data_IF_081059805782
#
_entry.id   IF_081059805782
#
_cell.length_a   1.000
_cell.length_b   1.000
_cell.length_c   1.000
_cell.angle_alpha   90.00
_cell.angle_beta   90.00
_cell.angle_gamma   90.00
#
_symmetry.space_group_name_H-M   'P 1'
#
loop_
_entity.id
_entity.type
_entity.pdbx_description
1 polymer ?
#
# COMPACT_ATOMS: atom_id res chain seq x y z
N UNK A 1 -25.28 -21.66 -11.08
CA UNK A 1 -25.00 -20.20 -10.27
C UNK A 1 -23.72 -20.50 -11.80
N UNK A 2 -23.03 -21.61 -12.02
CA UNK A 2 -21.54 -21.38 -12.45
C UNK A 2 -21.67 -20.73 -13.90
N UNK A 3 -22.69 -20.97 -14.78
CA UNK A 3 -22.89 -20.03 -15.78
C UNK A 3 -22.81 -18.96 -15.44
N UNK A 4 -24.00 -18.17 -15.06
CA UNK A 4 -23.52 -16.36 -14.96
C UNK A 4 -22.38 -15.77 -14.73
N UNK A 5 -21.18 -16.69 -13.90
CA UNK A 5 -19.75 -16.59 -13.46
C UNK A 5 -19.12 -16.71 -14.54
N UNK A 6 -19.61 -17.31 -15.15
CA UNK A 6 -18.52 -17.88 -16.58
C UNK A 6 -18.80 -16.89 -17.78
N UNK A 7 -20.06 -16.61 -17.97
CA UNK A 7 -20.30 -15.09 -18.79
C UNK A 7 -20.03 -14.38 -18.32
N UNK A 8 -20.02 -14.19 -17.40
CA UNK A 8 -19.59 -12.68 -16.18
C UNK A 8 -18.12 -12.71 -17.25
N UNK A 9 -17.00 -13.69 -17.16
CA UNK A 9 -16.03 -13.82 -17.20
C UNK A 9 -15.44 -13.87 -18.75
N UNK A 10 -16.14 -14.72 -19.58
CA UNK A 10 -16.16 -14.60 -20.66
C UNK A 10 -16.78 -12.67 -21.41
N UNK A 11 -17.59 -11.99 -21.09
CA UNK A 11 -17.67 -10.62 -21.12
C UNK A 11 -16.35 -9.82 -20.73
N UNK A 12 -15.76 -9.78 -19.35
CA UNK A 12 -14.45 -9.43 -19.09
C UNK A 12 -13.35 -9.60 -19.83
N UNK A 13 -13.00 -10.82 -20.02
CA UNK A 13 -12.07 -11.26 -21.51
C UNK A 13 -12.59 -10.77 -22.66
N UNK A 14 -13.80 -10.53 -23.09
CA UNK A 14 -14.01 -10.00 -24.74
C UNK A 14 -13.82 -8.25 -24.54
N UNK A 15 -14.28 -8.01 -23.43
CA UNK A 15 -13.89 -6.31 -23.45
C UNK A 15 -12.61 -5.88 -23.30
N UNK A 16 -11.78 -7.08 -22.62
CA UNK A 16 -10.31 -6.74 -22.29
C UNK A 16 -9.23 -6.87 -23.97
N UNK A 17 -10.30 -7.77 -24.77
CA UNK A 17 -9.60 -7.93 -26.06
C UNK A 17 -10.03 -6.99 -26.86
N UNK A 18 -11.29 -6.58 -26.61
CA UNK A 18 -11.29 -5.18 -27.36
C UNK A 18 -10.43 -4.19 -27.84
N UNK A 19 -10.50 -3.91 -26.07
CA UNK A 19 -9.35 -2.81 -25.66
C UNK A 19 -8.17 -2.96 -26.26
N UNK A 20 -7.28 -4.45 -25.87
CA UNK A 20 -5.91 -4.12 -26.63
C UNK A 20 -6.19 -4.21 -28.21
N UNK A 21 -7.58 -4.45 -28.76
CA UNK A 21 -7.30 -4.35 -30.00
C UNK A 21 -7.22 -2.68 -30.70
N UNK A 22 -7.94 -1.72 -29.45
CA UNK A 22 -7.84 -0.52 -29.61
C UNK A 22 -6.16 0.29 -29.21
N UNK A 23 -5.53 -0.68 -28.27
CA UNK A 23 -4.30 -0.34 -28.26
C UNK A 23 -2.84 -0.50 -29.19
N UNK A 24 -3.16 -1.70 -29.95
CA UNK A 24 -2.70 -2.42 -31.25
C UNK A 24 -2.93 -1.49 -32.52
N UNK A 25 -4.43 -0.89 -32.47
CA UNK A 25 -4.73 0.06 -33.76
C UNK A 25 -4.06 1.46 -33.36
N UNK A 26 -4.09 1.94 -32.34
CA UNK A 26 -2.92 3.38 -31.68
C UNK A 26 -1.72 3.30 -32.08
N UNK A 27 -1.08 1.95 -31.76
CA UNK A 27 0.33 1.83 -32.09
C UNK A 27 0.86 1.23 -33.23
N UNK A 28 -0.42 1.22 -34.33
CA UNK A 28 0.09 0.56 -35.63
C UNK A 28 -0.10 2.38 -36.45
N UNK A 29 -1.28 3.11 -35.92
CA UNK A 29 -1.26 4.38 -36.17
C UNK A 29 0.03 4.98 -36.15
N UNK A 30 0.45 5.05 -34.76
CA UNK A 30 1.69 5.52 -34.28
C UNK A 30 2.95 5.88 -35.29
N UNK A 31 3.00 4.57 -35.72
CA UNK A 31 3.74 4.04 -36.41
C UNK A 31 4.03 4.06 -38.09
N UNK A 32 2.85 4.26 -38.68
CA UNK A 32 2.54 5.04 -39.65
C UNK A 32 2.63 5.93 -39.90
N UNK A 33 2.46 7.11 -38.77
CA UNK A 33 2.86 8.82 -38.50
C UNK A 33 4.09 8.66 -38.48
N UNK A 34 4.60 8.29 -37.78
CA UNK A 34 6.46 8.36 -37.65
C UNK A 34 7.02 7.83 -39.31
N UNK A 35 6.97 6.58 -39.96
CA UNK A 35 7.13 6.18 -40.87
C UNK A 35 7.01 7.11 -42.10
N UNK A 36 6.13 7.96 -42.09
CA UNK A 36 5.51 8.93 -43.03
C UNK A 36 5.96 10.01 -43.06
N UNK A 37 7.02 10.47 -41.68
CA UNK A 37 7.08 11.75 -41.09
C UNK A 37 6.22 13.12 -40.49
N UNK A 38 5.06 12.41 -40.90
CA UNK A 38 3.84 13.45 -40.28
C UNK A 38 3.97 13.67 -38.19
N UNK A 39 4.58 12.98 -38.09
CA UNK A 39 4.27 13.10 -36.54
C UNK A 39 5.98 13.47 -36.20
N UNK A 40 6.67 14.24 -36.84
CA UNK A 40 7.21 15.48 -36.77
C UNK A 40 7.08 16.51 -37.05
N UNK A 41 5.99 16.83 -37.96
CA UNK A 41 5.56 18.17 -38.21
C UNK A 41 3.92 18.50 -37.54
N UNK A 42 3.26 17.09 -36.86
CA UNK A 42 1.88 17.04 -35.97
C UNK A 42 2.51 17.97 -34.90
N UNK A 43 1.47 19.27 -34.15
CA UNK A 43 1.89 20.39 -33.30
C UNK A 43 1.30 19.27 -32.00
N UNK A 44 1.90 19.06 -30.76
CA UNK A 44 2.34 18.34 -29.02
C UNK A 44 0.51 18.63 -28.52
N UNK A 45 -0.28 19.75 -29.11
CA UNK A 45 -1.55 19.66 -28.68
C UNK A 45 -2.71 18.47 -29.11
N UNK A 46 -2.42 18.14 -30.84
CA UNK A 46 -3.24 17.57 -31.48
C UNK A 46 -2.54 16.32 -31.46
N UNK A 47 -1.47 15.87 -31.51
CA UNK A 47 -1.11 14.32 -30.60
C UNK A 47 -1.31 14.49 -29.17
N UNK A 48 -1.49 14.89 -28.28
CA UNK A 48 -1.98 15.09 -26.88
C UNK A 48 -3.85 14.27 -27.27
N UNK A 49 -4.47 15.28 -28.09
CA UNK A 49 -6.12 15.01 -28.03
C UNK A 49 -5.70 13.52 -28.58
N UNK A 50 -5.16 12.82 -29.61
CA UNK A 50 -5.14 11.56 -30.40
C UNK A 50 -5.05 10.57 -29.30
N UNK A 51 -3.95 10.92 -28.38
CA UNK A 51 -3.60 9.90 -27.41
C UNK A 51 -4.77 9.69 -26.59
N UNK A 52 -5.23 10.66 -26.20
CA UNK A 52 -6.76 10.84 -24.82
C UNK A 52 -7.62 9.66 -25.41
N UNK A 53 -7.64 10.09 -26.85
CA UNK A 53 -8.90 9.83 -27.45
C UNK A 53 -8.83 8.18 -27.52
N UNK A 54 -7.91 7.41 -27.91
CA UNK A 54 -7.59 6.17 -27.58
C UNK A 54 -7.40 6.07 -26.14
N UNK A 55 -6.77 6.72 -25.15
CA UNK A 55 -7.10 6.38 -24.31
C UNK A 55 -8.62 5.91 -23.73
N UNK A 56 -9.36 6.91 -23.66
CA UNK A 56 -10.53 7.03 -23.42
C UNK A 56 -11.73 5.77 -23.73
N UNK A 57 -11.15 5.64 -25.26
CA UNK A 57 -12.02 4.52 -25.62
C UNK A 57 -11.87 3.29 -25.39
N UNK A 58 -10.64 3.27 -24.93
CA UNK A 58 -9.82 1.94 -24.13
C UNK A 58 -10.39 1.29 -23.11
N UNK A 59 -10.70 2.61 -22.28
CA UNK A 59 -10.76 2.48 -20.95
C UNK A 59 -12.75 2.76 -20.83
N UNK A 60 -13.26 3.37 -22.05
CA UNK A 60 -14.92 2.97 -21.77
C UNK A 60 -15.15 1.95 -21.86
N UNK A 61 -14.08 0.98 -23.10
CA UNK A 61 -14.77 -0.51 -23.42
C UNK A 61 -14.72 -1.71 -22.39
N UNK A 62 -13.09 -0.99 -21.42
CA UNK A 62 -13.11 -1.56 -20.21
C UNK A 62 -14.18 -2.01 -19.18
N UNK A 63 -14.51 -0.16 -19.00
CA UNK A 63 -15.05 0.33 -17.87
C UNK A 63 -16.74 -0.67 -18.14
N UNK A 64 -16.99 -0.66 -19.58
CA UNK A 64 -18.94 -1.00 -19.92
C UNK A 64 -18.27 -2.34 -19.96
N UNK A 65 -17.39 -3.03 -20.25
CA UNK A 65 -17.55 -4.65 -19.97
C UNK A 65 -17.39 -4.95 -18.15
N UNK A 66 -16.74 -4.35 -17.15
CA UNK A 66 -16.48 -4.76 -16.42
C UNK A 66 -17.49 -4.43 -15.34
N UNK A 67 -18.44 -3.20 -15.91
CA UNK A 67 -19.68 -2.88 -15.10
C UNK A 67 -20.58 -4.33 -15.50
N UNK A 68 -20.79 -4.79 -16.95
CA UNK A 68 -21.75 -5.66 -17.51
C UNK A 68 -21.22 -7.02 -16.97
N UNK A 69 -20.13 -6.99 -16.51
CA UNK A 69 -19.44 -8.50 -16.08
C UNK A 69 -20.34 -8.81 -13.82
N UNK A 70 -19.60 -7.55 -14.02
CA UNK A 70 -20.35 -7.24 -12.45
C UNK A 70 -21.76 -7.46 -12.03
N UNK A 71 -22.33 -6.92 -13.03
CA UNK A 71 -24.11 -6.85 -13.13
C UNK A 71 -24.25 -8.55 -13.21
N UNK A 72 -23.84 -9.14 -13.87
CA UNK A 72 -24.01 -10.74 -13.87
C UNK A 72 -23.77 -11.08 -13.14
N UNK A 73 -22.50 -11.10 -12.08
CA UNK A 73 -22.45 -11.98 -11.26
C UNK A 73 -23.33 -11.41 -9.98
N UNK A 74 -23.83 -10.35 -9.75
CA UNK A 74 -24.95 -10.08 -9.12
C UNK A 74 -26.15 -11.09 -9.31
N UNK A 75 -26.75 -10.85 -10.57
CA UNK A 75 -27.86 -11.54 -10.82
C UNK A 75 -27.57 -13.41 -10.38
N UNK A 76 -26.42 -13.53 -10.40
CA UNK A 76 -25.70 -15.00 -10.18
C UNK A 76 -26.13 -15.35 -8.95
N UNK A 77 -25.72 -14.35 -7.88
CA UNK A 77 -25.75 -14.44 -6.32
C UNK A 77 -27.31 -14.15 -5.59
N UNK A 78 -28.23 -13.66 -6.33
CA UNK A 78 -29.57 -13.33 -6.18
C UNK A 78 -30.66 -14.14 -6.10
N UNK A 79 -30.03 -14.99 -5.74
CA UNK A 79 -31.03 -16.70 -5.86
C UNK A 79 -31.37 -17.52 -4.53
N UNK A 80 -30.28 -17.41 -3.62
CA UNK A 80 -30.86 -17.58 -2.06
C UNK A 80 -31.03 -17.25 -1.04
N UNK A 81 -31.90 -16.72 -0.61
CA UNK A 81 -32.87 -16.57 0.69
C UNK A 81 -33.32 -18.20 1.17
N UNK A 82 -32.89 -18.69 2.32
CA UNK A 82 -34.00 -18.49 3.65
C UNK A 82 -32.94 -19.09 4.54
N UNK A 83 -33.33 -19.20 5.80
CA UNK A 83 -32.79 -18.90 7.11
C UNK A 83 -31.72 -19.00 8.31
N UNK A 84 -31.19 -18.28 8.73
CA UNK A 84 -30.97 -18.77 10.35
C UNK A 84 -30.29 -20.25 11.14
N UNK A 85 -29.26 -20.22 11.76
CA UNK A 85 -29.76 -20.82 13.11
C UNK A 85 -28.41 -20.06 14.37
N UNK A 86 -28.88 -19.13 15.27
CA UNK A 86 -27.73 -18.77 16.17
C UNK A 86 -27.19 -20.40 16.68
N UNK A 87 -25.41 -19.52 17.09
CA UNK A 87 -24.85 -20.42 18.28
C UNK A 87 -23.78 -19.19 19.02
N UNK A 88 -23.91 -18.73 20.18
CA UNK A 88 -22.95 -17.78 20.73
C UNK A 88 -21.73 -18.74 20.88
N UNK A 89 -21.13 -18.69 20.40
CA UNK A 89 -19.46 -18.73 20.64
C UNK A 89 -19.02 -17.15 20.52
N UNK A 90 -18.19 -16.81 21.45
CA UNK A 90 -17.49 -15.53 21.45
C UNK A 90 -16.44 -15.63 20.51
N UNK A 91 -16.03 -15.14 19.59
CA UNK A 91 -15.50 -15.42 18.14
C UNK A 91 -14.05 -14.75 18.72
N UNK A 92 -13.03 -15.43 18.70
CA UNK A 92 -11.68 -14.47 18.84
C UNK A 92 -10.97 -13.79 17.37
N UNK A 93 -12.00 -13.24 16.62
CA UNK A 93 -11.87 -12.78 15.04
C UNK A 93 -11.75 -11.64 15.24
N UNK A 94 -12.73 -10.84 16.53
CA UNK A 94 -12.84 -9.26 16.55
C UNK A 94 -11.88 -8.91 17.09
N UNK A 95 -10.45 -8.82 17.02
CA UNK A 95 -9.57 -7.72 17.51
C UNK A 95 -8.90 -7.02 16.26
N UNK A 96 -8.92 -5.93 16.16
CA UNK A 96 -8.83 -5.07 15.01
C UNK A 96 -6.70 -5.14 15.09
N UNK A 97 -6.48 -6.22 14.08
CA UNK A 97 -4.72 -6.09 13.78
C UNK A 97 -4.31 -7.72 14.06
N UNK A 98 -3.17 -8.19 13.31
CA UNK A 98 -2.60 -9.07 13.61
C UNK A 98 -2.19 -9.14 15.45
N UNK A 99 -2.13 -10.56 15.58
CA UNK A 99 -1.51 -10.63 16.90
C UNK A 99 -0.19 -10.79 16.93
N UNK A 100 0.48 -9.87 18.10
CA UNK A 100 1.74 -9.78 18.23
C UNK A 100 2.53 -10.88 18.17
N UNK A 101 3.20 -10.91 17.27
CA UNK A 101 4.30 -11.85 17.01
C UNK A 101 5.86 -11.54 16.05
N UNK A 102 6.69 -12.26 16.39
CA UNK A 102 7.95 -12.71 16.17
C UNK A 102 8.30 -12.47 14.34
N UNK A 103 7.20 -12.96 14.02
CA UNK A 103 6.61 -12.69 12.44
C UNK A 103 6.55 -11.55 12.15
N UNK A 104 6.57 -10.19 12.69
CA UNK A 104 6.69 -8.98 11.99
C UNK A 104 7.67 -8.18 10.86
N UNK A 105 7.59 -7.41 10.70
CA UNK A 105 8.92 -6.45 9.75
C UNK A 105 10.05 -6.81 10.09
N UNK A 106 10.86 -7.42 9.25
CA UNK A 106 12.34 -7.32 9.62
C UNK A 106 13.15 -6.26 8.91
N UNK A 107 13.95 -5.46 10.05
CA UNK A 107 15.15 -4.37 9.77
C UNK A 107 15.71 -4.74 8.25
N UNK A 108 15.55 -3.86 7.17
CA UNK A 108 16.34 -3.61 6.48
C UNK A 108 17.89 -3.72 6.48
N UNK A 109 18.82 -4.91 5.79
CA UNK A 109 20.14 -4.58 5.57
C UNK A 109 20.99 -3.45 5.40
N UNK A 110 21.70 -3.27 5.92
CA UNK A 110 22.56 -1.12 5.16
C UNK A 110 22.73 -1.96 3.67
N UNK A 111 22.65 -0.88 2.92
CA UNK A 111 23.00 -1.06 1.50
C UNK A 111 23.71 0.61 1.13
N UNK A 112 25.04 0.40 0.83
CA UNK A 112 25.46 1.43 0.39
C UNK A 112 24.96 2.47 -0.67
N UNK A 113 24.09 1.89 -1.43
CA UNK A 113 23.29 2.58 -2.51
C UNK A 113 22.21 2.96 -2.42
N UNK A 114 21.65 2.69 -0.88
CA UNK A 114 20.42 4.06 -0.14
C UNK A 114 20.68 5.17 0.12
N UNK A 115 20.43 6.17 -0.54
CA UNK A 115 20.22 7.50 -1.02
C UNK A 115 19.44 8.30 0.44
N UNK A 116 20.32 8.54 1.71
CA UNK A 116 20.20 9.46 2.69
C UNK A 116 19.87 10.65 2.77
N UNK A 117 18.05 10.82 3.21
CA UNK A 117 17.68 12.03 3.27
C UNK A 117 18.30 13.03 4.14
N UNK A 118 18.61 14.27 3.38
CA UNK A 118 19.26 14.87 4.10
C UNK A 118 18.66 16.45 4.32
N UNK A 119 18.53 16.39 5.43
CA UNK A 119 17.40 17.48 6.54
C UNK A 119 18.07 18.81 6.00
N UNK A 120 17.33 19.54 5.54
CA UNK A 120 17.49 21.41 5.93
C UNK A 120 17.09 21.87 6.50
N UNK A 121 18.15 22.43 7.04
CA UNK A 121 18.32 22.92 8.32
C UNK A 121 17.41 24.40 8.03
N UNK A 122 16.18 24.40 8.39
CA UNK A 122 15.19 25.99 8.48
C UNK A 122 13.97 25.51 9.84
N UNK A 123 14.01 26.26 10.02
CA UNK A 123 12.97 26.67 11.12
C UNK A 123 11.66 26.04 10.72
N UNK A 124 10.77 25.32 12.18
CA UNK A 124 10.15 24.47 11.59
C UNK A 124 9.05 24.86 12.40
N UNK A 125 7.48 24.78 11.86
CA UNK A 125 6.22 24.72 12.93
C UNK A 125 6.25 24.09 14.28
N UNK A 126 5.59 23.91 15.49
CA UNK A 126 5.65 23.94 16.70
C UNK A 126 4.81 23.05 16.46
N UNK A 127 3.73 22.64 15.62
CA UNK A 127 3.03 21.69 15.21
C UNK A 127 2.47 21.10 13.75
N UNK A 128 2.21 20.23 13.34
CA UNK A 128 2.17 19.70 11.96
C UNK A 128 1.07 18.62 12.29
N UNK A 129 0.18 18.28 11.32
CA UNK A 129 -0.90 17.20 11.36
C UNK A 129 -1.15 17.25 9.84
N UNK A 130 -0.83 15.55 9.40
CA UNK A 130 -1.44 15.24 8.14
C UNK A 130 -2.13 14.53 7.81
N UNK A 131 -3.05 14.30 8.99
CA UNK A 131 -4.50 13.34 9.07
C UNK A 131 -5.48 14.06 8.02
N UNK A 132 -5.77 14.80 7.87
CA UNK A 132 -6.27 15.62 6.96
C UNK A 132 -6.02 14.83 5.60
N UNK A 133 -4.67 14.76 5.26
CA UNK A 133 -4.28 14.58 3.64
C UNK A 133 -4.07 13.26 3.79
N UNK A 134 -4.14 12.10 4.86
CA UNK A 134 -3.86 10.94 4.28
C UNK A 134 -5.17 9.77 3.91
N UNK A 135 -5.09 9.08 3.20
CA UNK A 135 -6.11 7.79 2.79
C UNK A 135 -7.31 7.76 3.89
N UNK A 136 -7.81 6.86 3.84
CA UNK A 136 -8.63 6.42 4.35
C UNK A 136 -8.21 5.20 5.53
N UNK A 137 -7.98 4.83 7.04
CA UNK A 137 -7.42 3.76 7.92
C UNK A 137 -7.82 2.62 7.54
N UNK A 138 -6.89 2.00 6.85
CA UNK A 138 -6.80 0.94 6.08
C UNK A 138 -6.85 -0.28 7.39
N UNK A 139 -7.03 -1.49 7.33
CA UNK A 139 -7.20 -2.75 8.46
C UNK A 139 -6.39 -4.10 7.64
N UNK A 140 -5.43 -4.34 8.21
CA UNK A 140 -4.71 -5.29 7.95
C UNK A 140 -5.51 -6.51 8.46
N UNK A 141 -6.54 -6.70 9.03
CA UNK A 141 -7.33 -7.72 10.12
C UNK A 141 -5.95 -8.56 10.43
N UNK A 142 -6.13 -10.12 10.56
CA UNK A 142 -4.77 -10.69 11.44
C UNK A 142 -3.85 -10.82 10.63
N UNK A 143 -3.55 -10.39 9.43
CA UNK A 143 -2.78 -11.13 8.58
C UNK A 143 -1.36 -10.31 9.26
N UNK A 144 0.29 -10.71 8.83
CA UNK A 144 0.87 -9.83 9.00
C UNK A 144 1.55 -9.04 7.53
N UNK A 145 0.66 -8.29 7.04
CA UNK A 145 0.91 -6.89 6.14
C UNK A 145 1.07 -6.03 6.40
N UNK A 146 1.49 -5.63 7.64
CA UNK A 146 1.06 -4.36 8.16
C UNK A 146 2.34 -3.29 7.16
N UNK A 147 3.47 -3.68 6.76
CA UNK A 147 4.72 -3.18 5.81
C UNK A 147 3.95 -2.46 4.73
N UNK A 148 3.04 -3.35 3.74
CA UNK A 148 2.49 -3.22 3.15
C UNK A 148 1.31 -2.41 3.31
N UNK A 149 0.52 -2.62 3.84
CA UNK A 149 -0.83 -0.64 4.76
C UNK A 149 -0.03 0.23 4.76
N UNK A 150 1.73 0.48 5.62
CA UNK A 150 2.12 1.86 5.53
C UNK A 150 2.78 2.24 4.22
N UNK A 151 3.37 1.12 3.38
CA UNK A 151 4.09 1.80 2.08
C UNK A 151 2.78 2.25 1.36
N UNK A 152 1.34 1.35 1.28
CA UNK A 152 0.57 1.90 0.49
C UNK A 152 0.05 2.56 0.88
N UNK A 153 0.25 3.55 2.22
CA UNK A 153 -0.83 4.71 2.71
C UNK A 153 0.14 6.07 2.39
N UNK A 154 1.79 5.49 2.70
CA UNK A 154 2.91 6.72 1.82
C UNK A 154 2.45 7.02 0.79
N UNK A 155 2.63 5.57 -0.45
CA UNK A 155 2.36 6.03 -1.53
C UNK A 155 0.62 6.74 -2.11
N UNK A 156 0.01 6.09 -1.55
CA UNK A 156 -1.65 7.21 -1.67
C UNK A 156 -1.45 8.79 -1.31
N UNK A 157 -1.01 8.65 -0.30
CA UNK A 157 -0.94 10.03 0.51
C UNK A 157 -0.04 11.06 -0.60
N UNK A 158 1.14 10.32 -1.51
CA UNK A 158 1.72 11.43 -2.43
C UNK A 158 0.63 11.72 -3.84
N UNK A 159 0.26 10.42 -4.14
CA UNK A 159 -0.71 10.47 -5.17
C UNK A 159 -1.81 11.38 -4.83
N UNK A 160 -2.80 11.69 -3.69
CA UNK A 160 -3.34 12.55 -3.52
C UNK A 160 -2.80 13.67 -3.67
N UNK A 161 -1.41 13.73 -2.75
CA UNK A 161 -0.73 15.57 -2.41
C UNK A 161 -0.52 16.25 -3.81
N UNK A 162 -0.34 15.01 -4.86
CA UNK A 162 0.17 15.71 -6.04
C UNK A 162 -0.88 15.67 -7.39
N UNK A 163 -1.84 15.74 -6.72
CA UNK A 163 -3.65 15.42 -8.06
C UNK A 163 -3.49 14.65 -8.74
N UNK A 164 -2.84 13.33 -8.63
CA UNK A 164 -2.61 12.82 -9.60
C UNK A 164 -3.78 11.00 -9.38
N UNK A 165 -4.56 11.13 -10.68
CA UNK A 165 -5.45 9.74 -10.63
C UNK A 165 -5.16 9.26 -9.26
N UNK A 166 -6.30 9.44 -8.65
CA UNK A 166 -6.51 8.54 -7.00
C UNK A 166 -6.74 7.00 -7.00
N UNK A 167 -6.33 6.37 -6.75
CA UNK A 167 -6.45 4.96 -6.60
C UNK A 167 -6.01 4.30 -5.47
N UNK A 168 -6.70 3.27 -4.61
CA UNK A 168 -6.31 2.22 -3.71
C UNK A 168 -5.16 1.28 -4.06
N UNK A 169 -4.10 1.54 -3.62
CA UNK A 169 -2.94 0.33 -3.86
C UNK A 169 -3.36 -0.83 -3.47
N UNK A 170 -3.04 -1.76 -4.11
CA UNK A 170 -2.63 -3.47 -3.61
C UNK A 170 -2.39 -3.94 -2.34
N UNK A 171 -2.56 -3.39 -1.50
CA UNK A 171 -1.94 -4.14 -0.38
C UNK A 171 -1.29 -5.56 -0.72
N UNK A 172 -2.18 -6.48 -0.77
CA UNK A 172 -1.72 -7.99 -1.01
C UNK A 172 -0.31 -8.35 -2.62
N UNK A 173 -0.53 -6.80 -3.34
CA UNK A 173 0.36 -6.70 -4.44
C UNK A 173 1.85 -6.47 -4.02
N UNK A 174 1.79 -5.90 -3.59
CA UNK A 174 2.78 -4.79 -2.36
C UNK A 174 3.45 -6.26 -1.50
N UNK A 175 2.74 -6.58 -1.07
CA UNK A 175 3.04 -7.67 0.00
C UNK A 175 3.84 -8.75 0.17
N UNK A 176 3.22 -9.51 -0.99
CA UNK A 176 3.80 -11.03 -1.98
C UNK A 176 5.01 -10.66 -2.55
N UNK A 177 5.36 -9.12 -3.57
CA UNK A 177 6.66 -9.06 -3.97
C UNK A 177 7.86 -8.74 -2.63
N UNK A 178 6.90 -8.14 -2.03
CA UNK A 178 8.32 -8.00 -1.10
C UNK A 178 8.57 -8.84 -0.39
N UNK A 179 7.83 -10.00 -0.27
CA UNK A 179 8.06 -11.72 0.66
C UNK A 179 8.54 -12.09 -0.50
N UNK A 180 8.32 -12.14 -1.92
CA UNK A 180 8.87 -12.88 -3.38
C UNK A 180 10.89 -12.40 -3.15
N UNK A 181 11.45 -11.29 -2.58
CA UNK A 181 12.12 -10.82 -2.33
C UNK A 181 12.94 -10.97 -1.17
N UNK A 182 12.50 -12.18 0.03
CA UNK A 182 12.90 -12.66 1.08
C UNK A 182 14.08 -13.71 0.83
N UNK A 183 14.77 -13.57 1.61
CA UNK A 183 15.93 -14.83 1.36
C UNK A 183 15.71 -15.95 2.06
N UNK A 184 14.05 -16.25 1.99
CA UNK A 184 13.51 -17.79 2.37
C UNK A 184 12.29 -16.99 1.36
N UNK A 185 12.80 -18.70 0.07
CA UNK A 185 11.04 -18.24 -0.76
C UNK A 185 9.90 -18.99 -0.21
N UNK A 186 10.31 -19.70 1.11
CA UNK A 186 8.94 -20.16 1.70
C UNK A 186 8.18 -19.28 2.08
N UNK A 187 8.78 -17.73 2.15
CA UNK A 187 8.06 -16.64 2.96
C UNK A 187 6.49 -16.56 1.92
N UNK A 188 6.76 -16.53 0.42
CA UNK A 188 5.50 -16.29 -0.30
C UNK A 188 4.32 -17.20 0.47
N UNK A 189 4.58 -18.24 0.89
CA UNK A 189 3.68 -19.31 1.01
C UNK A 189 3.08 -18.70 2.68
N UNK A 190 3.25 -18.28 3.29
CA UNK A 190 3.37 -18.08 4.75
C UNK A 190 2.72 -16.29 5.09
N UNK A 191 2.43 -16.42 6.28
CA UNK A 191 1.40 -14.98 7.13
C UNK A 191 2.96 -14.65 7.67
N UNK A 192 3.86 -14.04 7.26
CA UNK A 192 4.86 -13.63 7.73
C UNK A 192 5.12 -12.18 6.75
N UNK A 193 5.88 -11.50 8.04
CA UNK A 193 6.35 -10.01 7.52
C UNK A 193 7.11 -9.61 6.51
N UNK A 194 7.24 -8.67 6.22
CA UNK A 194 8.43 -8.32 5.19
C UNK A 194 8.86 -7.20 4.93
N UNK A 195 9.85 -6.95 4.65
CA UNK A 195 10.94 -5.37 4.97
C UNK A 195 10.72 -4.18 4.01
N UNK A 196 10.93 -3.18 4.57
CA UNK A 196 9.64 -2.22 4.16
C UNK A 196 10.30 -1.52 2.64
N UNK A 197 12.02 -1.68 2.99
CA UNK A 197 12.63 -1.49 1.44
C UNK A 197 12.40 -2.31 0.82
N UNK A 198 12.14 -3.66 0.48
CA UNK A 198 11.55 -4.53 -0.33
C UNK A 198 10.21 -4.18 -1.14
N UNK A 199 9.72 -3.68 0.29
CA UNK A 199 8.18 -3.30 -0.03
C UNK A 199 7.94 -1.71 -1.02
N UNK A 200 8.68 -0.88 -0.60
CA UNK A 200 9.18 0.57 -1.25
C UNK A 200 9.69 0.11 -2.77
N UNK A 201 10.84 -0.93 -2.45
CA UNK A 201 10.93 -1.27 -4.32
C UNK A 201 10.24 -2.08 -4.91
N UNK A 202 9.11 -2.60 -4.42
CA UNK A 202 8.20 -3.11 -5.21
C UNK A 202 7.45 -2.20 -6.37
N UNK A 203 7.28 -1.04 -5.39
CA UNK A 203 6.82 -0.05 -6.72
C UNK A 203 7.35 0.51 -7.69
N UNK A 204 8.59 0.53 -7.81
CA UNK A 204 9.22 1.22 -8.93
C UNK A 204 8.75 -0.05 -9.76
N UNK A 205 8.22 0.82 -11.02
CA UNK A 205 7.31 0.20 -12.23
C UNK A 205 8.51 -0.26 -13.11
N UNK A 206 10.10 -0.07 -12.91
CA UNK A 206 11.01 -1.19 -13.63
C UNK A 206 11.11 -2.42 -12.89
N UNK A 207 10.23 -2.61 -12.04
CA UNK A 207 10.30 -4.20 -11.37
C UNK A 207 9.03 -4.58 -11.64
N UNK A 208 8.26 -4.25 -10.45
CA UNK A 208 6.57 -4.56 -10.13
C UNK A 208 5.83 -3.33 -10.62
N UNK A 209 6.06 -2.29 -9.94
CA UNK A 209 4.50 -0.71 -9.86
C UNK A 209 4.25 -1.38 -8.82
N UNK A 210 2.72 -0.51 -8.73
CA UNK A 210 1.92 -1.06 -8.22
C UNK A 210 0.31 -0.89 -8.53
N UNK A 211 -0.26 -2.14 -8.33
CA UNK A 211 -2.23 -2.40 -9.20
C UNK A 211 -2.78 -1.85 -7.84
N UNK A 212 -3.99 -1.70 -8.42
CA UNK A 212 -5.34 -1.19 -7.90
C UNK A 212 -5.49 -2.31 -6.76
N UNK A 213 -6.12 -1.89 -5.51
CA UNK A 213 -7.32 -2.93 -5.11
C UNK A 213 -8.38 -3.50 -5.85
N UNK A 214 -9.03 -2.60 -6.84
CA UNK A 214 -9.95 -3.22 -7.70
C UNK A 214 -9.30 -4.46 -8.60
N UNK A 215 -7.85 -4.03 -9.14
CA UNK A 215 -7.37 -5.22 -9.92
C UNK A 215 -6.88 -6.58 -9.16
N UNK A 216 -6.48 -6.50 -7.61
CA UNK A 216 -5.73 -7.15 -6.82
C UNK A 216 -6.26 -6.87 -5.13
N UNK A 217 -7.59 -7.12 -4.91
CA UNK A 217 -8.33 -6.53 -3.57
C UNK A 217 -7.24 -7.51 -2.48
N UNK A 218 -7.51 -6.93 -1.44
CA UNK A 218 -7.35 -7.54 -0.18
C UNK A 218 -8.19 -8.56 0.27
N UNK A 219 -8.03 -9.68 0.50
CA UNK A 219 -8.47 -11.09 1.10
C UNK A 219 -7.54 -11.08 1.69
N UNK A 220 -8.37 -11.69 3.10
CA UNK A 220 -7.73 -12.51 4.49
C UNK A 220 -7.61 -13.87 4.60
N UNK A 221 -6.15 -14.06 3.90
CA UNK A 221 -6.12 -15.34 3.99
C UNK A 221 -5.74 -15.97 5.64
N UNK A 222 -6.68 -17.15 5.49
CA UNK A 222 -6.25 -18.04 6.94
C UNK A 222 -5.19 -19.24 6.27
N UNK A 223 -3.89 -19.31 8.10
CA UNK A 223 -2.71 -19.43 7.87
C UNK A 223 -2.81 -20.58 9.32
N UNK A 224 -2.20 -21.68 9.04
CA UNK A 224 -1.43 -22.44 10.49
C UNK A 224 -0.92 -21.23 11.26
N UNK A 225 -1.47 -22.08 12.41
CA UNK A 225 -1.07 -21.11 13.80
C UNK A 225 0.90 -21.47 14.07
N UNK A 226 1.36 -22.95 13.69
CA UNK A 226 2.13 -22.98 14.21
C UNK A 226 3.77 -22.85 13.15
N UNK A 227 2.81 -23.34 11.89
CA UNK A 227 3.97 -22.99 10.66
C UNK A 227 3.88 -21.45 10.14
N UNK A 228 3.08 -20.87 10.29
CA UNK A 228 2.41 -19.87 9.45
C UNK A 228 1.98 -19.80 7.92
N UNK A 229 1.85 -21.48 7.97
CA UNK A 229 1.51 -21.47 6.49
C UNK A 229 0.31 -21.40 5.63
N UNK A 230 -0.25 -20.43 4.68
CA UNK A 230 -1.41 -20.31 4.50
C UNK A 230 -2.00 -21.63 3.85
N UNK A 231 -3.40 -21.78 3.97
CA UNK A 231 -3.78 -22.89 3.04
C UNK A 231 -4.26 -22.33 1.91
N UNK A 232 -4.99 -23.54 1.49
CA UNK A 232 -4.49 -23.89 -0.10
C UNK A 232 -5.61 -22.70 -0.96
N UNK A 233 -5.41 -22.10 -1.33
CA UNK A 233 -6.37 -20.97 -2.02
C UNK A 233 -6.04 -19.26 -1.70
N UNK A 234 -5.78 -19.22 -0.68
CA UNK A 234 -5.38 -17.88 -0.07
C UNK A 234 -4.66 -16.86 -1.16
N UNK A 235 -5.44 -15.78 -1.86
CA UNK A 235 -4.82 -14.86 -2.24
C UNK A 235 -3.54 -14.48 -2.07
N UNK A 236 -3.35 -14.00 -1.21
CA UNK A 236 -1.98 -13.53 -0.07
C UNK A 236 -0.78 -14.63 -0.74
N UNK A 237 -0.80 -16.02 -0.69
CA UNK A 237 -0.11 -16.96 -1.41
C UNK A 237 0.18 -16.99 -2.56
N UNK A 238 -0.61 -16.21 -3.55
CA UNK A 238 -1.00 -16.71 -5.01
C UNK A 238 -0.27 -15.44 -5.81
N UNK A 239 1.09 -15.73 -6.75
CA UNK A 239 1.56 -15.13 -7.78
C UNK A 239 0.65 -14.19 -8.20
N UNK A 240 0.47 -12.83 -8.63
CA UNK A 240 -0.29 -11.93 -9.22
C UNK A 240 -0.69 -12.21 -10.88
N UNK A 241 -1.52 -12.45 -11.10
CA UNK A 241 -1.54 -12.84 -12.60
C UNK A 241 -0.71 -11.69 -13.29
N UNK A 242 0.19 -11.90 -14.66
CA UNK A 242 0.59 -11.23 -15.51
C UNK A 242 -0.10 -9.86 -15.72
N UNK A 243 -1.68 -10.14 -16.37
CA UNK A 243 -2.27 -8.66 -16.77
C UNK A 243 -1.95 -7.66 -15.22
N UNK A 244 -2.57 -7.96 -14.41
CA UNK A 244 -2.11 -7.03 -12.69
C UNK A 244 -0.72 -6.58 -13.07
N UNK A 245 -0.08 -7.75 -13.05
CA UNK A 245 1.50 -6.79 -13.30
C UNK A 245 1.71 -5.79 -14.41
N UNK A 246 0.87 -5.80 -15.55
CA UNK A 246 0.76 -5.05 -16.27
C UNK A 246 0.08 -3.37 -16.09
N UNK A 247 -0.86 -3.92 -15.25
CA UNK A 247 -1.24 -2.65 -14.83
C UNK A 247 -0.59 -1.87 -13.57
N UNK A 248 -0.36 -2.62 -12.88
CA UNK A 248 0.78 -1.90 -11.98
C UNK A 248 2.23 -1.10 -12.49
N UNK A 249 2.65 -1.60 -13.75
CA UNK A 249 3.35 -0.63 -14.19
C UNK A 249 2.92 0.63 -14.64
N UNK A 250 1.73 0.71 -14.91
CA UNK A 250 1.23 2.18 -15.55
C UNK A 250 1.09 3.43 -13.89
N UNK A 251 1.27 2.80 -13.04
CA UNK A 251 1.28 3.67 -11.86
C UNK A 251 2.85 4.16 -11.56
N UNK A 252 2.92 5.28 -10.81
CA UNK A 252 3.84 6.26 -10.92
C UNK A 252 5.30 5.74 -10.13
N UNK A 253 6.88 5.67 -10.63
CA UNK A 253 8.11 5.43 -10.29
C UNK A 253 8.23 6.31 -8.53
N UNK A 254 8.20 5.54 -7.46
CA UNK A 254 8.67 6.58 -6.40
C UNK A 254 10.53 6.55 -5.94
N UNK A 255 10.96 7.67 -6.03
CA UNK A 255 12.16 8.06 -4.97
C UNK A 255 11.94 7.83 -3.57
N UNK A 256 13.12 6.83 -3.49
CA UNK A 256 12.80 6.50 -1.62
C UNK A 256 14.06 7.20 -1.06
N UNK A 257 14.75 7.64 0.20
CA UNK A 257 15.79 7.69 0.82
C UNK A 257 15.39 7.05 1.91
N UNK A 258 16.81 6.64 3.00
CA UNK A 258 16.37 6.45 4.01
C UNK A 258 16.39 7.99 4.87
N UNK A 259 16.79 7.50 6.61
CA UNK A 259 17.16 8.63 7.35
C UNK A 259 18.23 8.49 8.06
N UNK A 260 18.95 9.72 8.30
CA UNK A 260 20.44 9.60 8.97
C UNK A 260 19.96 8.86 10.93
N UNK A 261 20.47 7.93 10.76
CA UNK A 261 20.98 7.38 12.33
C UNK A 261 20.71 8.78 13.43
N UNK A 262 22.18 9.53 13.37
CA UNK A 262 22.07 10.50 14.06
C UNK A 262 21.34 12.37 13.90
N UNK A 263 20.86 12.73 14.80
CA UNK A 263 19.61 13.66 14.48
C UNK A 263 18.21 12.80 13.55
N UNK A 264 18.16 11.65 14.00
CA UNK A 264 16.95 11.01 13.39
C UNK A 264 15.67 11.83 13.53
N UNK A 265 15.43 12.67 14.89
CA UNK A 265 14.33 12.95 14.85
C UNK A 265 14.01 14.54 14.52
N UNK A 266 14.97 15.36 14.61
CA UNK A 266 15.22 16.36 13.75
C UNK A 266 14.83 16.25 12.03
N UNK A 267 15.59 15.44 11.30
CA UNK A 267 15.03 14.72 10.29
C UNK A 267 13.77 14.48 10.11
N UNK A 268 13.01 13.69 10.87
CA UNK A 268 11.94 13.58 10.82
C UNK A 268 11.15 14.69 10.56
N UNK A 269 10.95 15.26 11.64
CA UNK A 269 10.24 16.76 12.38
C UNK A 269 10.21 17.56 10.13
N UNK A 270 11.72 17.94 10.01
CA UNK A 270 11.70 18.55 8.74
C UNK A 270 10.79 17.85 7.45
N UNK A 271 10.84 16.27 7.45
CA UNK A 271 10.21 15.81 5.97
C UNK A 271 9.03 16.01 6.55
N UNK A 272 8.47 15.82 7.72
CA UNK A 272 7.15 15.96 8.44
C UNK A 272 6.77 17.64 7.90
N UNK A 273 7.21 18.44 8.22
CA UNK A 273 6.80 19.92 8.17
C UNK A 273 7.14 20.16 6.48
N UNK A 274 7.80 19.25 5.52
CA UNK A 274 7.89 19.69 4.46
C UNK A 274 6.53 18.84 3.46
N UNK A 275 5.42 18.20 4.61
CA UNK A 275 3.99 18.06 3.98
C UNK A 275 4.45 16.67 3.62
N UNK A 276 5.03 15.36 3.82
CA UNK A 276 5.17 13.92 3.55
C UNK A 276 5.29 13.54 4.82
N UNK A 277 4.41 11.79 4.84
CA UNK A 277 4.34 11.18 5.98
C UNK A 277 5.93 10.47 5.99
N UNK A 278 5.96 9.52 6.77
CA UNK A 278 7.21 9.03 7.11
C UNK A 278 7.08 7.55 7.17
N UNK A 279 7.66 6.36 6.86
CA UNK A 279 7.16 5.14 6.71
C UNK A 279 8.23 4.11 7.50
N UNK A 280 8.21 4.05 8.94
CA UNK A 280 8.98 3.24 10.01
C UNK A 280 8.60 1.58 10.06
N UNK A 281 9.45 1.13 11.03
CA UNK A 281 9.31 -0.16 11.88
C UNK A 281 9.72 0.25 13.13
N UNK A 282 8.98 -0.17 14.49
CA UNK A 282 8.86 -0.11 15.56
C UNK A 282 8.61 -1.08 16.22
N UNK A 283 9.34 -1.69 17.84
CA UNK A 283 9.22 -2.82 18.44
C UNK A 283 7.69 -1.67 19.16
N UNK A 284 7.19 -3.05 19.31
CA UNK A 284 5.73 -2.33 19.91
C UNK A 284 5.78 -3.32 21.34
N UNK A 285 6.05 -4.36 21.93
CA UNK A 285 6.26 -4.93 23.14
C UNK A 285 5.27 -5.65 23.61
N UNK A 286 3.53 -5.35 22.52
CA UNK A 286 2.62 -5.39 22.74
C UNK A 286 1.90 -4.12 23.54
N UNK A 287 2.40 -2.82 23.07
CA UNK A 287 2.19 -2.13 24.01
C UNK A 287 0.95 -0.76 22.91
N UNK A 288 0.52 -1.65 22.02
CA UNK A 288 -0.28 -1.22 20.69
C UNK A 288 -1.72 -1.88 21.23
N UNK A 289 -1.91 -2.86 22.35
CA UNK A 289 -2.91 -3.27 22.72
C UNK A 289 -3.92 -2.57 22.72
N UNK A 290 -5.30 -2.69 22.81
CA UNK A 290 -6.68 -1.93 23.49
C UNK A 290 -6.41 -1.51 24.91
N UNK A 291 -5.95 -2.02 25.17
CA UNK A 291 -5.59 -1.87 27.07
C UNK A 291 -4.64 -1.08 27.44
N UNK A 292 -3.83 -0.74 26.51
CA UNK A 292 -3.19 0.31 26.55
C UNK A 292 -3.25 1.35 26.09
N UNK A 293 -3.48 1.40 24.75
CA UNK A 293 -3.94 2.64 24.00
C UNK A 293 -5.70 3.01 24.05
N UNK A 294 -5.66 3.91 24.37
CA UNK A 294 -7.18 4.92 24.89
C UNK A 294 -7.73 5.41 23.64
N UNK A 295 -9.00 5.32 23.74
CA UNK A 295 -9.78 5.88 22.46
C UNK A 295 -9.45 7.34 22.03
N UNK A 296 -8.58 8.08 22.72
CA UNK A 296 -7.91 9.20 22.19
C UNK A 296 -6.37 9.21 21.83
N UNK A 297 -6.20 8.55 21.07
CA UNK A 297 -4.89 7.61 20.69
C UNK A 297 -4.03 7.30 21.79
N UNK A 298 -4.00 7.69 22.76
CA UNK A 298 -3.07 8.20 24.31
C UNK A 298 -2.49 6.98 24.69
N UNK A 299 -1.91 7.10 25.58
CA UNK A 299 -1.66 6.11 26.69
C UNK A 299 -0.18 5.19 26.03
N UNK A 300 0.22 5.32 25.06
CA UNK A 300 2.05 4.44 24.19
C UNK A 300 2.63 5.08 25.41
N UNK A 301 3.00 3.82 26.32
CA UNK A 301 4.50 4.57 27.59
C UNK A 301 5.66 3.25 27.06
N UNK A 302 7.01 3.89 27.95
CA UNK A 302 8.48 2.84 27.25
C UNK A 302 7.61 1.38 28.25
N UNK A 303 8.53 0.46 27.44
CA UNK A 303 8.13 -0.78 28.43
C UNK A 303 9.06 -1.29 29.40
N UNK A 304 8.46 -2.30 29.70
CA UNK A 304 9.27 -2.78 31.17
C UNK A 304 10.42 -4.03 30.78
N UNK A 305 11.48 -3.65 31.67
CA UNK A 305 12.65 -5.08 31.08
C UNK A 305 11.70 -6.23 30.52
N UNK A 306 10.57 -6.78 31.36
CA UNK A 306 10.04 -8.03 31.15
C UNK A 306 9.52 -8.12 29.96
N UNK A 307 8.57 -7.09 29.46
CA UNK A 307 8.15 -6.80 28.08
C UNK A 307 9.13 -6.53 26.75
N UNK A 308 10.14 -5.99 27.42
CA UNK A 308 11.31 -5.93 25.97
C UNK A 308 11.68 -7.31 26.17
N UNK A 309 11.54 -8.67 26.54
CA UNK A 309 11.89 -9.70 26.69
C UNK A 309 11.23 -10.28 24.85
N UNK A 310 10.08 -10.00 25.37
CA UNK A 310 8.49 -10.50 24.08
C UNK A 310 8.49 -9.34 23.21
N UNK A 311 9.58 -9.37 22.13
CA UNK A 311 9.70 -8.45 21.07
C UNK A 311 8.77 -8.28 20.01
N UNK A 312 8.12 -7.63 19.82
CA UNK A 312 7.07 -7.42 18.98
C UNK A 312 7.12 -6.74 17.86
N UNK A 313 6.82 -6.89 16.71
CA UNK A 313 7.41 -5.97 15.88
C UNK A 313 6.15 -4.97 14.92
N UNK A 314 6.00 -4.14 14.56
CA UNK A 314 4.87 -3.30 13.81
C UNK A 314 5.44 -2.51 12.79
N UNK A 315 5.28 -1.97 11.40
CA UNK A 315 5.43 -0.90 10.82
C UNK A 315 4.21 -0.09 10.67
N UNK A 316 4.52 1.34 10.56
CA UNK A 316 3.37 2.38 10.90
C UNK A 316 3.97 3.35 10.08
N UNK A 317 2.95 4.48 9.90
CA UNK A 317 3.42 5.49 9.24
C UNK A 317 3.32 7.31 9.80
N UNK A 318 4.45 8.01 10.42
CA UNK A 318 4.65 8.97 10.80
C UNK A 318 3.64 10.17 10.19
N UNK A 319 2.77 10.88 10.59
CA UNK A 319 1.92 11.61 9.69
C UNK A 319 1.90 12.88 10.18
N UNK A 320 2.90 13.06 11.46
CA UNK A 320 2.89 14.56 12.44
C UNK A 320 3.08 14.89 13.62
N UNK A 321 3.57 15.94 13.94
CA UNK A 321 4.25 16.07 15.44
C UNK A 321 4.06 17.42 16.40
N UNK A 322 3.75 17.01 17.60
CA UNK A 322 3.76 18.20 18.27
C UNK A 322 4.98 18.33 18.97
N UNK A 323 5.42 19.33 18.85
CA UNK A 323 6.84 20.18 20.07
C UNK A 323 6.73 20.04 21.23
N UNK A 324 6.18 20.96 21.00
CA UNK A 324 5.35 21.01 22.89
C UNK A 324 5.12 20.28 23.84
N UNK A 325 3.88 19.04 23.27
CA UNK A 325 4.08 17.55 23.83
C UNK A 325 4.78 16.62 23.64
N UNK A 326 5.77 16.76 22.72
CA UNK A 326 7.03 15.86 22.79
C UNK A 326 6.39 14.60 21.79
N UNK A 327 5.26 14.70 21.30
CA UNK A 327 4.82 13.65 20.53
C UNK A 327 4.56 13.39 18.96
N UNK A 328 4.92 12.46 18.39
CA UNK A 328 4.09 12.07 17.06
C UNK A 328 3.18 11.64 16.84
N UNK A 329 2.37 12.27 15.73
CA UNK A 329 1.25 11.61 15.69
C UNK A 329 1.38 10.25 14.21
N UNK A 330 1.12 9.13 15.06
CA UNK A 330 0.75 7.92 13.96
C UNK A 330 -0.03 7.36 13.47
N UNK A 331 0.22 7.08 12.24
CA UNK A 331 -1.41 6.36 11.51
C UNK A 331 -0.57 4.57 11.47
N UNK A 332 -2.06 3.54 12.46
CA UNK A 332 -1.88 2.42 12.06
C UNK A 332 -2.76 1.89 11.05
N UNK A 333 -2.68 0.76 11.04
CA UNK A 333 -3.14 -0.13 10.52
C UNK A 333 -4.50 -1.16 10.46
N UNK A 334 -4.59 -1.16 11.54
CA UNK A 334 -5.89 -2.13 12.15
C UNK A 334 -7.44 -0.85 12.14
N UNK A 335 -6.95 -0.21 11.55
CA UNK A 335 -8.74 0.25 11.23
C UNK A 335 -9.00 1.18 11.49
N UNK A 336 -9.78 2.04 11.22
CA UNK A 336 -10.48 3.44 11.98
C UNK A 336 -11.16 3.40 13.05
N UNK A 337 -11.77 2.23 13.99
CA UNK A 337 -12.08 1.89 14.80
C UNK A 337 -10.74 1.38 15.94
N UNK A 338 -10.09 1.42 15.72
CA UNK A 338 -8.71 1.81 17.05
C UNK A 338 -7.92 2.44 17.01
N UNK A 339 -7.34 3.32 18.97
CA UNK A 339 -7.23 4.27 19.14
C UNK A 339 -7.67 5.32 18.38
N UNK A 340 -7.46 6.95 18.97
CA UNK A 340 -8.29 7.91 17.72
C UNK A 340 -8.15 7.54 16.23
N UNK A 341 -9.49 6.83 15.80
CA UNK A 341 -9.69 6.80 14.69
C UNK A 341 -8.49 6.31 13.45
N UNK A 342 -7.70 5.41 14.47
CA UNK A 342 -7.00 4.52 13.43
C UNK A 342 -5.88 5.12 14.17
N UNK A 343 -5.70 6.34 14.79
CA UNK A 343 -4.36 6.98 15.23
C UNK A 343 -4.08 6.85 16.18
N UNK A 344 -2.41 6.77 16.84
CA UNK A 344 -1.99 7.31 18.47
C UNK A 344 -0.80 7.85 18.60
N UNK A 345 -0.65 8.66 19.57
CA UNK A 345 0.68 9.36 19.83
C UNK A 345 1.87 8.97 20.58
N UNK A 346 2.71 9.07 19.79
CA UNK A 346 4.08 8.37 20.02
C UNK A 346 5.26 9.55 20.74
N UNK A 347 5.33 9.15 21.73
CA UNK A 347 6.55 10.05 22.34
C UNK A 347 8.14 10.04 21.53
N UNK A 348 8.46 11.61 21.68
CA UNK A 348 9.71 11.43 21.00
C UNK A 348 10.42 10.64 21.51
N UNK A 349 11.12 9.99 22.37
CA UNK A 349 12.13 9.76 23.29
C UNK A 349 11.34 7.64 22.91
N UNK A 350 10.38 7.55 23.09
CA UNK A 350 9.95 5.91 21.89
C UNK A 350 10.63 5.84 20.66
N UNK A 351 11.76 6.51 19.86
CA UNK A 351 12.03 6.52 19.01
C UNK A 351 13.36 5.39 19.17
N UNK A 352 13.75 5.41 20.05
CA UNK A 352 15.12 4.34 20.51
C UNK A 352 14.81 2.55 20.07
N UNK A 353 13.45 2.74 20.70
CA UNK A 353 12.52 1.58 19.77
C UNK A 353 12.30 1.63 18.81
N UNK A 354 12.52 2.29 17.65
CA UNK A 354 12.22 2.77 15.98
C UNK A 354 13.32 2.21 15.45
N UNK A 355 13.11 2.01 14.39
CA UNK A 355 14.18 1.48 13.19
C UNK A 355 12.97 1.61 11.89
N UNK A 356 14.64 1.53 10.91
CA UNK A 356 14.08 1.26 9.35
C UNK A 356 12.84 2.59 8.40
N UNK A 357 13.46 3.77 8.72
CA UNK A 357 12.90 4.94 8.46
C UNK A 357 13.15 5.12 6.59
N UNK A 358 11.76 5.37 6.28
CA UNK A 358 11.73 5.45 5.14
C UNK A 358 10.99 6.97 4.30
N UNK A 359 11.59 7.55 3.64
CA UNK A 359 10.51 8.48 2.78
C UNK A 359 10.34 7.75 1.23
N UNK A 360 9.14 8.24 1.17
CA UNK A 360 8.36 8.17 -0.05
C UNK A 360 7.91 9.02 -0.99
N UNK A 361 8.43 9.06 -2.09
CA UNK A 361 7.91 10.14 -2.84
C UNK A 361 7.69 9.90 -4.18
N UNK A 362 6.94 10.16 -4.97
CA UNK A 362 6.52 10.08 -6.43
C UNK A 362 7.43 11.03 -7.59
N UNK A 363 7.90 10.84 -8.43
CA UNK A 363 8.45 11.13 -9.39
C UNK A 363 7.63 11.28 -10.40
N UNK A 364 7.47 12.61 -10.79
CA UNK A 364 6.92 13.09 -12.09
C UNK A 364 7.96 12.86 -13.30
N UNK A 365 7.58 12.06 -15.05
CA UNK A 365 8.12 12.04 -15.73
C UNK A 365 8.54 12.99 -16.33
N UNK A 366 7.89 13.84 -16.40
CA UNK A 366 7.95 15.32 -16.63
C UNK A 366 9.30 16.59 -16.16
N UNK A 367 10.03 15.81 -15.05
CA UNK A 367 11.43 16.56 -14.44
C UNK A 367 12.64 16.11 -15.15
N UNK A 368 12.84 15.26 -15.91
CA UNK A 368 13.89 15.00 -16.82
C UNK A 368 14.14 15.80 -18.12
N UNK A 369 13.86 16.96 -17.98
CA UNK A 369 15.05 17.69 -18.71
C UNK A 369 15.35 19.17 -18.26
N UNK A 370 16.39 19.39 -17.80
CA UNK A 370 16.90 20.80 -17.72
C UNK A 370 18.50 20.55 -18.65
#
# INVERSE_FOLDING_TARGET
MELFKVVADSVEDSADLAAQAVGIAHRTQNGVLDATGVNDILAAPIKDISDKIYDTNENLVRETGRKTATLLRKFGDSSEQVPNEENSETEPDNLPGAQPSDSGPYPSRPDHRDHIYEPIDKPVDNYIDLRDKCPEVYSQKAMNSCVAHAVAAAFEFDVQKQGLPAFSPSRLFIWYNARAKSDNPEDIHKDVGSNIKDAIKSLDMHRHGVCSEEDWSYEVGQSDKKTHKFYPGAKAAKKPPTRVEHHAHQHTAPSYRTFPRKGIQKAIIQYLHSGYPVVFGMKTYGLLDRKYINSDGRGLRHPTAKEMKNEHRHSLLVVGYNQEEKLFIVRNSWGANWGENGYFYMPYDYLKHCYDFWTIRLVNSSSNTS
#
